data_IF_466481053660
#
_entry.id   IF_466481053660
#
_cell.length_a   1.000
_cell.length_b   1.000
_cell.length_c   1.000
_cell.angle_alpha   90.00
_cell.angle_beta   90.00
_cell.angle_gamma   90.00
#
_symmetry.space_group_name_H-M   'P 1'
#
loop_
_entity.id
_entity.type
_entity.pdbx_description
1 polymer ?
#
# COMPACT_ATOMS: atom_id res chain seq x y z
N UNK A 1 5.70 22.65 10.16
CA UNK A 1 5.84 23.97 8.84
C UNK A 1 6.15 23.74 7.53
N UNK A 2 7.36 23.38 7.08
CA UNK A 2 7.82 22.96 5.82
C UNK A 2 6.89 21.78 4.94
N UNK A 3 6.07 20.57 5.51
CA UNK A 3 5.08 19.89 5.00
C UNK A 3 4.17 20.64 4.86
N UNK A 4 3.49 21.41 5.71
CA UNK A 4 2.31 22.21 5.47
C UNK A 4 2.61 23.43 4.26
N UNK A 5 3.94 23.91 4.40
CA UNK A 5 3.85 24.78 3.46
C UNK A 5 4.11 23.84 1.72
N UNK A 6 4.46 22.73 1.74
CA UNK A 6 4.56 22.13 0.58
C UNK A 6 3.33 21.68 0.33
N UNK A 7 2.57 20.97 1.07
CA UNK A 7 1.22 20.86 0.97
C UNK A 7 0.18 22.07 0.19
N UNK A 8 0.60 23.38 0.83
CA UNK A 8 0.01 24.45 0.68
C UNK A 8 0.58 24.70 -0.99
N UNK A 9 1.40 24.85 -1.46
CA UNK A 9 2.06 24.88 -2.65
C UNK A 9 1.56 24.04 -3.67
N UNK A 10 1.86 22.73 -3.06
CA UNK A 10 1.58 21.58 -3.96
C UNK A 10 -0.23 21.70 -4.72
N UNK A 11 -0.82 22.22 -3.73
CA UNK A 11 -2.63 22.14 -3.81
C UNK A 11 -3.03 23.53 -4.52
N UNK A 12 -2.29 24.44 -4.72
CA UNK A 12 -1.82 25.36 -5.29
C UNK A 12 -1.58 26.04 -6.33
N UNK A 13 -0.61 24.84 -7.03
CA UNK A 13 0.25 24.71 -8.13
C UNK A 13 -0.63 24.35 -9.23
N UNK A 14 -0.88 25.56 -10.33
CA UNK A 14 -1.42 25.11 -11.52
C UNK A 14 -0.32 24.22 -12.40
N UNK A 15 1.01 24.44 -12.47
CA UNK A 15 2.09 23.40 -13.19
C UNK A 15 2.61 22.32 -12.33
N UNK A 16 2.22 21.31 -13.01
CA UNK A 16 2.83 20.12 -12.75
C UNK A 16 4.37 19.87 -12.15
N UNK A 17 4.95 20.50 -13.03
CA UNK A 17 6.76 20.97 -12.67
C UNK A 17 6.90 21.06 -11.09
N UNK A 18 5.81 22.42 -10.95
CA UNK A 18 5.72 22.20 -9.51
C UNK A 18 5.59 21.71 -8.75
N UNK A 19 4.38 20.79 -8.90
CA UNK A 19 3.92 19.87 -8.10
C UNK A 19 5.17 18.40 -7.77
N UNK A 20 5.67 18.32 -8.88
CA UNK A 20 6.70 17.18 -8.93
C UNK A 20 7.75 17.73 -8.41
N UNK A 21 8.44 19.06 -8.23
CA UNK A 21 9.19 19.68 -7.36
C UNK A 21 9.31 19.74 -5.82
N UNK A 22 7.45 19.80 -5.58
CA UNK A 22 7.08 19.52 -4.11
C UNK A 22 7.21 18.29 -3.54
N UNK A 23 6.91 17.28 -4.32
CA UNK A 23 6.99 15.55 -4.28
C UNK A 23 8.29 15.31 -4.03
N UNK A 24 9.73 15.92 -4.88
CA UNK A 24 10.69 15.61 -4.70
C UNK A 24 11.16 15.85 -3.61
N UNK A 25 11.78 17.58 -2.87
CA UNK A 25 11.73 18.08 -2.04
C UNK A 25 11.25 17.56 -0.46
N UNK A 26 9.90 16.98 -0.73
CA UNK A 26 9.61 16.37 0.59
C UNK A 26 10.37 15.17 0.35
N UNK A 27 10.67 14.35 -0.47
CA UNK A 27 11.47 12.70 -0.37
C UNK A 27 12.47 13.44 0.00
N UNK A 28 13.46 14.59 -0.37
CA UNK A 28 14.90 14.65 -0.62
C UNK A 28 14.89 14.87 1.15
N UNK A 29 14.14 15.89 2.04
CA UNK A 29 13.97 15.94 3.04
C UNK A 29 13.98 15.22 3.64
N UNK A 30 13.28 14.56 3.70
CA UNK A 30 12.74 13.29 4.74
C UNK A 30 13.80 11.85 5.03
N UNK A 31 14.24 11.59 3.29
CA UNK A 31 15.11 10.97 3.58
C UNK A 31 16.96 11.48 3.79
N UNK A 32 16.79 12.65 4.06
CA UNK A 32 17.95 13.36 4.75
C UNK A 32 18.06 13.04 6.14
N UNK A 33 16.84 13.59 6.45
CA UNK A 33 16.57 13.67 7.95
C UNK A 33 16.80 11.93 8.34
N UNK A 34 16.43 11.39 7.90
CA UNK A 34 16.95 9.61 8.65
C UNK A 34 17.99 9.10 8.43
N UNK A 35 19.02 9.71 7.42
CA UNK A 35 20.56 9.00 7.23
C UNK A 35 21.05 10.37 8.38
N UNK A 36 20.67 11.32 8.87
CA UNK A 36 21.61 11.78 9.99
C UNK A 36 22.73 11.47 10.68
N UNK A 37 24.01 11.60 10.69
CA UNK A 37 25.23 11.03 11.65
C UNK A 37 24.54 11.07 12.96
N UNK A 38 23.61 10.51 13.82
CA UNK A 38 23.97 10.61 15.22
C UNK A 38 23.27 9.02 15.73
N UNK A 39 23.14 9.03 17.01
CA UNK A 39 23.42 7.60 17.99
C UNK A 39 21.93 7.08 17.03
N UNK A 40 21.96 5.85 16.37
CA UNK A 40 20.94 4.65 16.03
C UNK A 40 19.88 5.31 17.18
N UNK A 41 19.59 5.12 18.56
CA UNK A 41 18.80 4.98 19.28
C UNK A 41 17.97 6.46 19.47
N UNK A 42 18.42 7.77 19.40
CA UNK A 42 17.97 8.79 19.45
C UNK A 42 17.58 9.21 17.83
N UNK A 43 17.83 8.80 16.73
CA UNK A 43 17.50 8.61 15.57
C UNK A 43 16.36 8.11 15.46
N UNK A 44 15.97 6.88 15.61
CA UNK A 44 14.90 6.01 15.54
C UNK A 44 13.69 6.87 16.93
N UNK A 45 13.77 7.21 17.83
CA UNK A 45 12.89 8.12 18.31
C UNK A 45 12.41 9.45 17.36
N UNK A 46 13.42 10.12 16.85
CA UNK A 46 12.95 11.04 16.54
C UNK A 46 12.26 10.90 14.89
N UNK A 47 12.78 9.96 14.39
CA UNK A 47 12.15 9.07 13.33
C UNK A 47 10.46 8.36 13.51
N UNK A 48 10.39 8.11 14.35
CA UNK A 48 9.16 7.96 15.38
C UNK A 48 7.74 8.70 15.30
N UNK A 49 8.65 9.61 16.40
CA UNK A 49 7.86 10.76 16.61
C UNK A 49 7.62 11.65 15.15
N UNK A 50 7.74 11.78 14.22
CA UNK A 50 8.13 12.56 12.68
C UNK A 50 7.29 11.45 12.03
N UNK A 51 6.54 10.20 11.64
CA UNK A 51 6.28 9.67 11.44
C UNK A 51 5.11 9.85 11.76
N UNK A 52 4.78 10.03 13.61
CA UNK A 52 3.56 9.68 13.60
C UNK A 52 2.71 11.35 13.57
N UNK A 53 3.20 11.90 13.52
CA UNK A 53 3.13 13.48 13.08
C UNK A 53 2.25 13.28 12.03
N UNK A 54 3.18 12.73 10.55
CA UNK A 54 2.74 12.89 9.46
C UNK A 54 1.56 11.95 9.33
N UNK A 55 1.44 11.20 9.84
CA UNK A 55 0.18 10.12 9.48
C UNK A 55 -0.56 10.71 10.78
N UNK A 56 -1.02 11.19 11.66
CA UNK A 56 -2.09 12.05 12.45
C UNK A 56 -2.38 13.24 11.07
N UNK A 57 -1.90 13.99 10.31
CA UNK A 57 -1.83 14.92 9.55
C UNK A 57 -2.81 14.45 8.37
N UNK A 58 -2.36 12.63 7.99
CA UNK A 58 -2.54 11.95 6.77
C UNK A 58 -4.19 11.95 7.22
N UNK A 59 -4.57 11.43 8.14
CA UNK A 59 -5.57 10.82 8.85
C UNK A 59 -7.10 12.05 8.84
N UNK A 60 -6.80 13.11 9.11
CA UNK A 60 -7.66 14.34 9.00
C UNK A 60 -7.72 15.05 7.89
N UNK A 61 -6.97 15.03 6.89
CA UNK A 61 -6.58 15.34 5.48
C UNK A 61 -8.00 14.49 4.81
N UNK A 62 -8.59 15.33 3.79
CA UNK A 62 -9.44 15.08 3.02
C UNK A 62 -8.59 13.99 1.83
N UNK A 63 -9.04 11.77 2.23
CA UNK A 63 -7.96 11.18 0.96
C UNK A 63 -8.08 11.33 -0.53
N UNK A 64 -9.65 12.21 -0.54
CA UNK A 64 -9.56 12.86 -2.11
C UNK A 64 -8.81 13.89 -2.43
N UNK A 65 -8.14 14.45 -1.53
CA UNK A 65 -7.49 15.64 -2.07
C UNK A 65 -6.33 15.23 -2.63
N UNK A 66 -5.56 16.37 -3.48
CA UNK A 66 -4.01 15.81 -4.19
C UNK A 66 -3.19 16.09 -2.94
N UNK A 67 -3.52 17.18 -2.22
CA UNK A 67 -3.00 17.28 -1.14
C UNK A 67 -2.00 16.21 -0.20
N UNK A 68 -2.99 14.82 -0.12
CA UNK A 68 -2.43 14.09 0.43
C UNK A 68 -1.45 13.17 0.23
N UNK A 69 -0.90 13.67 -1.65
CA UNK A 69 0.05 12.84 -1.79
C UNK A 69 1.29 13.38 -1.30
N UNK A 70 1.07 14.75 -0.94
CA UNK A 70 2.59 15.02 -0.08
C UNK A 70 3.11 14.20 1.24
N UNK A 71 1.49 14.10 1.89
CA UNK A 71 1.79 13.19 3.06
C UNK A 71 1.91 11.50 2.85
N UNK A 72 1.28 11.00 1.91
CA UNK A 72 1.96 9.84 1.58
C UNK A 72 3.44 9.44 1.13
N UNK A 73 3.95 10.46 0.46
CA UNK A 73 5.29 10.75 -0.19
C UNK A 73 6.34 10.75 1.15
N UNK A 74 5.92 11.98 1.81
CA UNK A 74 6.67 11.88 3.29
C UNK A 74 6.56 10.49 4.00
N UNK A 75 5.65 9.82 4.37
CA UNK A 75 5.63 8.35 5.24
C UNK A 75 6.30 7.64 4.50
N UNK A 76 6.18 7.24 3.14
CA UNK A 76 6.78 6.54 2.24
C UNK A 76 8.52 7.08 2.21
N UNK A 77 8.53 8.09 2.18
CA UNK A 77 10.31 8.12 2.31
C UNK A 77 10.99 8.25 3.59
N UNK A 78 10.20 8.18 5.01
CA UNK A 78 10.55 8.05 6.34
C UNK A 78 10.80 6.61 6.20
N UNK A 79 9.73 5.86 5.84
CA UNK A 79 10.02 3.68 6.06
C UNK A 79 10.95 3.68 4.96
N UNK A 80 11.22 3.89 3.84
CA UNK A 80 12.21 3.61 2.67
C UNK A 80 13.99 3.92 3.34
N UNK A 81 13.31 4.89 3.98
CA UNK A 81 15.28 5.35 4.48
C UNK A 81 15.26 4.58 5.82
N UNK A 82 14.39 4.04 6.19
CA UNK A 82 14.68 2.90 7.61
C UNK A 82 15.46 1.60 7.21
N UNK A 83 16.61 1.52 8.02
CA UNK A 83 17.00 -0.06 7.87
C UNK A 83 16.12 -1.09 8.79
N UNK A 84 16.42 -2.52 7.84
CA UNK A 84 15.71 -3.53 8.54
C UNK A 84 15.62 -3.78 10.28
N UNK A 85 16.85 -3.13 10.88
CA UNK A 85 16.88 -3.23 12.08
C UNK A 85 16.06 -2.40 13.05
N UNK A 86 15.28 -1.07 12.00
CA UNK A 86 14.48 -0.46 12.72
C UNK A 86 12.99 -1.09 13.48
N UNK A 87 13.41 -2.34 12.99
CA UNK A 87 12.37 -3.14 13.99
C UNK A 87 12.38 -3.27 15.52
N UNK A 88 13.75 -3.34 15.66
CA UNK A 88 14.10 -3.52 17.34
C UNK A 88 13.59 -2.29 18.13
N UNK A 89 13.45 -1.37 17.34
CA UNK A 89 12.78 -0.25 18.24
C UNK A 89 11.18 -0.33 18.61
N UNK A 90 10.75 -0.93 19.41
CA UNK A 90 9.51 -1.29 19.54
C UNK A 90 8.40 -0.31 19.73
N UNK A 91 8.82 1.30 19.65
CA UNK A 91 7.52 2.66 19.14
C UNK A 91 7.55 2.37 17.78
N UNK A 92 8.33 2.26 17.05
CA UNK A 92 8.37 2.69 15.67
C UNK A 92 7.28 1.26 15.14
N UNK A 93 7.31 0.07 15.30
CA UNK A 93 6.73 -0.75 15.39
C UNK A 93 5.48 -0.84 15.20
N UNK A 94 5.21 -0.20 16.77
CA UNK A 94 3.70 0.38 17.07
C UNK A 94 3.34 1.07 16.82
N UNK A 95 3.85 2.20 16.37
CA UNK A 95 3.05 3.41 14.65
C UNK A 95 2.57 2.93 13.95
N UNK A 96 3.14 2.15 13.83
CA UNK A 96 2.64 1.08 12.22
C UNK A 96 1.37 0.35 12.44
N UNK A 97 1.39 -0.34 13.39
CA UNK A 97 0.05 -0.98 13.42
C UNK A 97 -1.17 -0.25 14.46
N UNK A 98 -0.47 0.65 15.23
CA UNK A 98 -1.75 1.66 15.81
C UNK A 98 -2.14 2.71 15.29
N UNK A 99 -1.28 3.23 14.45
CA UNK A 99 -1.79 4.66 13.44
C UNK A 99 -1.55 4.68 12.15
N UNK A 100 -0.46 4.02 11.40
CA UNK A 100 -0.66 3.81 10.27
C UNK A 100 -1.48 2.60 9.28
N UNK A 101 -1.81 1.59 10.03
CA UNK A 101 -2.26 0.41 9.44
C UNK A 101 -4.05 0.89 9.55
N UNK A 102 -4.35 1.44 10.67
CA UNK A 102 -5.92 2.03 10.37
C UNK A 102 -5.66 3.18 9.51
N UNK A 103 -5.29 3.56 9.48
CA UNK A 103 -5.06 5.20 8.43
C UNK A 103 -4.79 4.67 7.03
N UNK A 104 -3.94 3.48 7.05
CA UNK A 104 -4.20 3.31 5.18
C UNK A 104 -5.17 2.48 5.25
N UNK A 105 -6.05 1.43 5.85
CA UNK A 105 -7.42 0.61 5.68
C UNK A 105 -8.28 1.94 5.75
N UNK A 106 -8.53 2.76 6.45
CA UNK A 106 -9.48 3.82 6.15
C UNK A 106 -8.97 4.70 4.55
N UNK A 107 -7.98 4.88 4.40
CA UNK A 107 -7.91 5.40 2.72
C UNK A 107 -7.85 4.36 1.21
N UNK A 108 -8.03 3.02 1.87
CA UNK A 108 -8.42 2.26 1.10
C UNK A 108 -10.16 1.54 0.93
N UNK A 109 -10.36 2.00 1.84
CA UNK A 109 -12.09 2.81 1.80
C UNK A 109 -12.55 1.37 2.20
N UNK A 110 -13.67 0.86 2.17
CA UNK A 110 -15.00 -0.25 2.17
C UNK A 110 -15.47 -0.43 0.86
N UNK A 111 -15.53 -1.85 1.03
CA UNK A 111 -15.88 -2.99 -0.06
C UNK A 111 -17.58 -2.36 -0.55
N UNK A 112 -17.36 -2.08 -1.86
CA UNK A 112 -18.45 -1.49 -2.83
C UNK A 112 -19.90 -2.99 -2.44
N UNK A 113 -20.70 -2.76 -1.22
CA UNK A 113 -21.61 -3.36 -1.10
C UNK A 113 -22.22 -3.54 -2.81
N UNK A 114 -22.66 -4.52 -3.38
CA UNK A 114 -23.05 -5.40 -4.54
C UNK A 114 -24.27 -5.92 -3.66
N UNK A 115 -25.54 -4.43 -4.11
CA UNK A 115 -26.86 -5.06 -4.91
C UNK A 115 -27.55 -6.00 -5.03
N UNK A 116 -26.97 -6.90 -5.36
CA UNK A 116 -27.32 -8.28 -6.20
C UNK A 116 -27.46 -9.72 -5.33
N UNK A 117 -27.86 -9.69 -4.53
CA UNK A 117 -27.85 -11.18 -3.37
C UNK A 117 -29.38 -11.89 -3.81
N UNK A 118 -29.80 -11.36 -5.28
CA UNK A 118 -31.35 -12.39 -5.41
C UNK A 118 -30.62 -12.59 -6.90
N UNK A 119 -30.19 -13.85 -7.19
CA UNK A 119 -30.59 -14.74 -8.47
C UNK A 119 -29.55 -15.90 -8.49
N UNK A 120 -30.39 -17.15 -8.61
CA UNK A 120 -29.19 -17.83 -8.69
C UNK A 120 -29.32 -17.81 -10.59
N UNK A 121 -27.47 -18.60 -10.52
CA UNK A 121 -27.13 -19.96 -11.58
C UNK A 121 -25.82 -20.03 -11.54
N UNK A 122 -25.54 -21.27 -11.76
CA UNK A 122 -24.30 -21.84 -11.55
C UNK A 122 -22.97 -22.10 -12.50
N UNK A 123 -22.17 -21.06 -11.89
CA UNK A 123 -20.44 -20.83 -12.07
C UNK A 123 -19.66 -20.70 -10.74
N UNK A 124 -18.40 -20.95 -10.27
CA UNK A 124 -17.72 -20.63 -9.64
C UNK A 124 -17.47 -18.97 -9.44
N UNK A 125 -18.46 -18.31 -9.28
CA UNK A 125 -18.12 -16.83 -9.05
C UNK A 125 -17.16 -15.97 -7.68
N UNK A 126 -16.72 -15.45 -7.84
CA UNK A 126 -15.61 -15.17 -6.75
C UNK A 126 -15.88 -14.31 -5.61
N UNK A 127 -15.67 -14.39 -4.34
CA UNK A 127 -16.35 -13.49 -3.77
C UNK A 127 -16.05 -11.96 -3.54
N UNK A 128 -15.31 -11.38 -4.23
CA UNK A 128 -14.91 -9.99 -5.15
C UNK A 128 -15.48 -9.41 -6.76
N UNK A 129 -16.86 -9.10 -5.86
CA UNK A 129 -17.76 -7.71 -6.60
C UNK A 129 -18.34 -8.34 -7.95
N UNK A 130 -19.72 -8.31 -8.03
CA UNK A 130 -20.72 -7.50 -9.21
C UNK A 130 -21.41 -6.47 -8.64
N UNK A 131 -20.88 -5.18 -9.28
CA UNK A 131 -22.15 -3.95 -9.68
C UNK A 131 -21.36 -3.19 -10.13
N UNK A 132 -22.71 -2.93 -11.51
CA UNK A 132 -22.52 -2.02 -12.45
C UNK A 132 -23.08 -0.88 -11.99
N UNK A 133 -22.43 0.26 -12.10
CA UNK A 133 -22.75 1.95 -11.82
C UNK A 133 -23.52 2.04 -10.72
N UNK A 134 -22.39 2.48 -8.99
CA UNK A 134 -22.80 3.93 -8.73
C UNK A 134 -21.48 4.87 -8.86
N UNK A 135 -22.05 5.99 -8.76
CA UNK A 135 -20.95 6.91 -9.45
C UNK A 135 -20.04 7.52 -8.34
N UNK A 136 -19.78 7.04 -7.38
CA UNK A 136 -19.11 7.18 -6.44
C UNK A 136 -17.50 6.60 -6.35
N UNK A 137 -16.60 8.38 -7.01
CA UNK A 137 -15.11 7.88 -6.91
C UNK A 137 -14.45 7.34 -5.69
N UNK A 138 -14.20 6.25 -5.85
CA UNK A 138 -13.05 5.47 -5.02
C UNK A 138 -11.86 6.11 -4.79
N UNK A 139 -11.02 5.52 -3.85
CA UNK A 139 -9.42 6.70 -4.04
C UNK A 139 -8.68 5.78 -5.00
N UNK A 140 -9.21 4.48 -5.99
CA UNK A 140 -8.84 3.91 -6.95
C UNK A 140 -8.65 4.38 -7.68
N UNK A 141 -9.74 5.46 -7.95
CA UNK A 141 -10.02 6.53 -9.05
C UNK A 141 -8.59 7.57 -9.32
N UNK A 142 -8.06 7.56 -8.74
CA UNK A 142 -6.67 8.42 -8.37
C UNK A 142 -5.16 7.78 -8.60
N UNK A 143 -5.01 7.93 -9.60
CA UNK A 143 -3.53 7.10 -10.09
C UNK A 143 -2.61 7.63 -9.38
N UNK A 144 -2.41 9.00 -8.69
CA UNK A 144 -0.87 9.19 -8.11
C UNK A 144 -1.09 8.70 -6.24
N UNK A 145 -2.51 8.93 -6.02
CA UNK A 145 -2.86 8.46 -4.57
C UNK A 145 -2.20 6.90 -4.54
N UNK A 146 -2.67 6.02 -5.06
CA UNK A 146 -2.80 4.57 -5.34
C UNK A 146 -1.17 4.19 -5.73
N UNK A 147 -0.24 4.90 -6.71
CA UNK A 147 0.72 4.95 -6.17
C UNK A 147 1.50 4.75 -4.67
N UNK A 148 1.16 5.77 -4.54
CA UNK A 148 1.50 6.22 -3.29
C UNK A 148 1.21 5.14 -2.09
N UNK A 149 -0.01 4.86 -2.43
CA UNK A 149 -0.46 3.89 -1.75
C UNK A 149 0.53 2.18 -1.30
N UNK A 150 0.75 1.99 -3.01
CA UNK A 150 1.12 0.88 -2.55
C UNK A 150 2.86 1.29 -2.88
N UNK A 151 3.50 1.99 -2.78
CA UNK A 151 4.64 2.02 -2.74
C UNK A 151 4.96 1.99 -1.00
N UNK A 152 3.96 2.58 -0.26
CA UNK A 152 3.74 2.42 1.57
C UNK A 152 4.01 0.77 2.10
N UNK A 153 2.54 0.26 1.05
CA UNK A 153 2.22 -1.05 1.21
C UNK A 153 3.61 -2.07 1.21
N UNK A 154 4.78 -1.75 0.35
CA UNK A 154 5.82 -1.87 -0.15
C UNK A 154 6.75 -2.33 0.98
N UNK A 155 6.91 -1.05 1.68
CA UNK A 155 7.81 -0.60 2.24
C UNK A 155 7.39 -1.13 3.74
N UNK A 156 6.06 -1.52 4.16
CA UNK A 156 5.06 -2.24 5.02
C UNK A 156 5.64 -3.60 5.06
N UNK A 157 5.52 -4.47 4.01
CA UNK A 157 6.69 -5.94 3.41
C UNK A 157 8.00 -5.96 3.94
N UNK A 158 8.38 -5.00 3.47
CA UNK A 158 10.34 -4.94 3.24
C UNK A 158 10.59 -5.21 5.19
N UNK A 159 9.59 -3.88 6.03
CA UNK A 159 9.73 -3.87 7.52
C UNK A 159 9.33 -4.97 8.32
N UNK A 160 8.40 -5.21 8.03
CA UNK A 160 7.18 -5.99 8.74
C UNK A 160 7.22 -7.80 8.43
N UNK A 161 7.40 -8.52 7.17
CA UNK A 161 7.49 -9.39 6.86
C UNK A 161 8.01 -10.20 8.15
N UNK A 162 8.95 -10.84 8.59
CA UNK A 162 9.46 -10.86 9.63
C UNK A 162 9.21 -11.38 10.89
N UNK A 163 8.06 -10.13 11.32
CA UNK A 163 7.31 -9.90 12.53
C UNK A 163 6.16 -10.58 12.54
N UNK A 164 5.94 -11.75 13.54
CA UNK A 164 5.03 -12.69 13.52
C UNK A 164 3.74 -11.96 14.29
N UNK A 165 4.12 -10.99 14.99
CA UNK A 165 2.93 -10.02 15.65
C UNK A 165 2.20 -8.81 14.19
N UNK A 166 2.65 -9.03 13.34
CA UNK A 166 2.33 -8.12 12.11
C UNK A 166 1.59 -8.70 11.17
N UNK A 167 1.31 -10.39 10.69
CA UNK A 167 0.94 -10.60 9.84
C UNK A 167 -0.67 -10.81 9.95
N UNK A 168 -1.71 -10.48 10.85
CA UNK A 168 -2.98 -9.77 10.34
C UNK A 168 -2.99 -8.71 10.36
N UNK A 169 -1.92 -7.71 10.78
CA UNK A 169 -2.11 -6.58 10.18
C UNK A 169 -1.97 -6.70 8.38
N UNK A 170 -0.58 -6.90 8.25
CA UNK A 170 -0.39 -7.22 6.40
C UNK A 170 -1.37 -7.59 5.56
N UNK A 171 -1.89 -9.05 6.38
CA UNK A 171 -3.70 -9.53 5.69
C UNK A 171 -4.49 -8.49 5.56
N UNK A 172 -4.97 -7.63 6.40
CA UNK A 172 -5.86 -6.91 6.35
C UNK A 172 -5.64 -5.95 5.12
N UNK A 173 -4.36 -5.17 5.16
CA UNK A 173 -4.27 -4.13 4.35
C UNK A 173 -4.14 -4.47 2.70
N UNK A 174 -3.73 -6.17 2.78
CA UNK A 174 -3.52 -6.62 1.69
C UNK A 174 -5.05 -6.84 0.81
N UNK A 175 -5.79 -7.65 1.93
CA UNK A 175 -7.03 -8.11 1.70
C UNK A 175 -7.23 -6.53 0.93
N UNK A 176 -7.89 -5.42 1.60
CA UNK A 176 -8.22 -4.42 0.68
C UNK A 176 -7.44 -4.01 -0.28
N UNK A 177 -6.04 -3.39 0.00
CA UNK A 177 -5.02 -3.30 -1.33
C UNK A 177 -5.50 -4.28 -2.84
N UNK A 178 -5.62 -5.60 -2.72
CA UNK A 178 -5.49 -6.35 -4.05
C UNK A 178 -6.88 -6.89 -4.29
N UNK A 179 -7.95 -6.60 -3.68
CA UNK A 179 -9.24 -7.16 -3.70
C UNK A 179 -10.01 -5.81 -3.83
N UNK A 180 -10.12 -4.62 -3.31
CA UNK A 180 -10.99 -3.50 -3.59
C UNK A 180 -11.09 -2.72 -4.79
N UNK A 181 -10.08 -3.03 -5.59
CA UNK A 181 -9.70 -2.35 -6.71
C UNK A 181 -10.83 -3.32 -7.70
N UNK A 182 -11.15 -2.39 -8.89
CA UNK A 182 -11.65 -3.37 -9.81
C UNK A 182 -10.44 -3.96 -10.82
N UNK A 183 -10.79 -5.25 -10.82
CA UNK A 183 -9.90 -6.05 -12.11
C UNK A 183 -8.89 -5.01 -13.11
N UNK A 184 -9.69 -4.03 -13.68
CA UNK A 184 -8.96 -3.10 -14.61
C UNK A 184 -7.63 -1.83 -13.41
N UNK A 185 -8.47 -2.03 -12.53
CA UNK A 185 -6.95 -1.21 -11.50
C UNK A 185 -5.86 -1.72 -10.70
N UNK A 186 -6.16 -3.18 -10.91
CA UNK A 186 -5.41 -3.68 -10.05
C UNK A 186 -3.79 -4.01 -10.58
N UNK A 187 -3.35 -3.25 -11.53
CA UNK A 187 -1.78 -3.11 -11.88
C UNK A 187 -0.60 -2.91 -11.08
N UNK A 188 -0.93 -1.93 -9.76
CA UNK A 188 -0.27 -1.98 -8.68
C UNK A 188 -0.18 -3.35 -7.97
N UNK A 189 -0.95 -3.54 -7.45
CA UNK A 189 -1.46 -4.79 -7.18
C UNK A 189 -0.54 -6.26 -7.75
N UNK A 190 -0.76 -6.35 -8.73
CA UNK A 190 0.04 -7.67 -9.38
C UNK A 190 1.44 -7.07 -9.67
N UNK A 191 2.21 -5.79 -9.66
CA UNK A 191 3.24 -4.57 -9.72
C UNK A 191 3.82 -5.39 -7.74
N UNK A 192 3.37 -5.22 -7.02
CA UNK A 192 3.82 -5.71 -5.84
C UNK A 192 4.02 -7.14 -5.32
N UNK A 193 2.95 -7.85 -5.68
CA UNK A 193 2.91 -8.96 -5.80
C UNK A 193 4.25 -9.74 -6.26
N UNK A 194 4.53 -9.42 -7.43
CA UNK A 194 5.63 -9.73 -8.33
C UNK A 194 6.94 -9.55 -7.62
N UNK A 195 7.24 -7.99 -7.04
CA UNK A 195 8.00 -7.44 -6.31
C UNK A 195 8.75 -7.69 -5.21
N UNK A 196 7.84 -8.23 -4.61
CA UNK A 196 7.53 -8.65 -2.61
C UNK A 196 7.43 -10.01 -2.73
N UNK A 197 7.88 -11.13 -3.72
CA UNK A 197 7.32 -12.36 -3.49
C UNK A 197 7.64 -13.52 -2.56
N UNK A 198 9.38 -12.95 -2.29
CA UNK A 198 9.95 -13.22 -0.78
C UNK A 198 9.14 -13.07 0.03
N UNK A 199 8.78 -11.50 0.16
CA UNK A 199 8.20 -11.49 1.62
C UNK A 199 7.04 -12.29 2.04
N UNK A 200 6.39 -11.75 0.22
CA UNK A 200 4.76 -12.98 0.77
C UNK A 200 5.26 -14.54 1.53
N UNK A 201 6.31 -14.68 0.61
CA UNK A 201 6.24 -16.68 1.03
C UNK A 201 6.89 -16.54 2.22
N UNK A 202 7.68 -15.46 2.63
CA UNK A 202 8.14 -15.76 4.39
C UNK A 202 6.77 -15.43 5.39
N UNK A 203 5.90 -14.16 4.82
CA UNK A 203 4.81 -14.55 5.71
C UNK A 203 4.09 -15.78 5.77
N UNK A 204 3.39 -16.16 4.37
CA UNK A 204 2.48 -17.18 3.94
C UNK A 204 3.36 -18.53 4.64
N UNK A 205 4.55 -18.93 4.85
CA UNK A 205 5.25 -20.36 5.13
C UNK A 205 5.36 -20.29 6.66
N UNK A 206 5.29 -19.14 7.41
CA UNK A 206 5.45 -18.67 8.80
C UNK A 206 3.99 -18.74 9.52
N UNK A 207 2.95 -18.53 8.17
CA UNK A 207 1.68 -18.47 9.10
C UNK A 207 1.20 -19.59 8.83
N UNK A 208 -0.18 -19.98 10.28
CA UNK A 208 -0.73 -21.05 10.37
C UNK A 208 -2.46 -21.30 9.81
N UNK A 209 -2.47 -19.91 8.71
CA UNK A 209 -3.60 -20.21 7.87
C UNK A 209 -2.75 -19.45 6.47
N UNK A 210 -3.69 -19.72 5.17
CA UNK A 210 -3.47 -19.73 3.89
C UNK A 210 -4.21 -18.67 3.42
N UNK A 211 -4.36 -17.40 4.76
CA UNK A 211 -5.65 -16.35 4.26
C UNK A 211 -4.56 -15.19 3.13
N UNK A 212 -3.11 -14.73 3.02
CA UNK A 212 -2.60 -14.21 2.38
C UNK A 212 -2.37 -14.94 1.08
N UNK A 213 -1.90 -16.38 1.20
CA UNK A 213 -1.80 -16.85 -0.09
C UNK A 213 -3.08 -16.97 -1.05
N UNK A 214 -4.52 -17.17 -0.26
CA UNK A 214 -5.65 -16.93 -1.22
C UNK A 214 -6.38 -15.51 -1.46
N UNK A 215 -6.08 -14.20 -0.83
CA UNK A 215 -6.14 -13.32 -1.38
C UNK A 215 -5.09 -12.99 -2.65
N UNK A 216 -4.09 -13.70 -2.48
CA UNK A 216 -2.64 -13.02 -3.82
C UNK A 216 -3.62 -14.07 -4.95
N UNK A 217 -3.90 -15.00 -4.49
CA UNK A 217 -4.08 -15.78 -5.75
C UNK A 217 -5.50 -16.11 -6.51
N UNK A 218 -6.62 -15.54 -5.31
CA UNK A 218 -7.51 -14.81 -5.92
C UNK A 218 -7.25 -13.44 -6.80
N UNK A 219 -6.60 -12.67 -6.69
CA UNK A 219 -6.09 -11.35 -7.45
C UNK A 219 -5.70 -11.73 -8.25
N UNK A 220 -4.27 -12.62 -8.79
CA UNK A 220 -3.88 -13.25 -9.91
C UNK A 220 -5.20 -13.86 -10.84
N UNK A 221 -6.08 -14.95 -10.24
CA UNK A 221 -7.06 -15.54 -10.90
C UNK A 221 -7.76 -14.51 -11.46
N UNK A 222 -8.77 -13.65 -10.76
CA UNK A 222 -9.66 -12.86 -11.19
C UNK A 222 -8.67 -11.77 -12.47
N UNK A 223 -7.54 -10.93 -12.26
CA UNK A 223 -6.87 -10.41 -13.69
C UNK A 223 -6.61 -11.58 -14.36
N UNK A 224 -6.25 -12.40 -14.29
CA UNK A 224 -5.83 -13.41 -15.39
C UNK A 224 -7.39 -13.52 -16.70
N UNK A 225 -8.46 -13.62 -15.69
CA UNK A 225 -9.91 -13.66 -16.72
C UNK A 225 -10.51 -12.63 -17.23
N UNK A 226 -9.71 -11.03 -17.02
CA UNK A 226 -9.94 -10.01 -17.30
C UNK A 226 -10.29 -9.66 -19.16
N UNK A 227 -10.87 -9.35 -19.57
CA UNK A 227 -11.27 -8.68 -20.89
C UNK A 227 -10.39 -8.31 -21.29
N UNK A 228 -9.33 -6.77 -20.41
CA UNK A 228 -8.47 -6.45 -20.56
C UNK A 228 -6.63 -6.91 -21.04
N UNK A 229 -6.57 -6.91 -22.09
CA UNK A 229 -5.60 -7.68 -22.25
C UNK A 229 -3.93 -7.70 -21.64
N UNK A 230 -3.71 -6.29 -21.18
CA UNK A 230 -2.69 -5.39 -20.46
C UNK A 230 -2.77 -6.20 -19.08
N UNK A 231 -3.96 -6.25 -18.32
CA UNK A 231 -3.94 -6.77 -16.85
C UNK A 231 -3.99 -8.84 -17.07
N UNK A 232 -4.36 -9.16 -17.58
CA UNK A 232 -4.20 -10.33 -18.39
C UNK A 232 -3.36 -10.96 -18.69
N UNK A 233 -2.25 -10.28 -19.49
CA UNK A 233 -0.94 -10.40 -19.42
C UNK A 233 -0.39 -10.11 -18.07
N UNK A 234 -0.26 -9.57 -17.88
CA UNK A 234 0.00 -8.99 -16.29
C UNK A 234 0.39 -9.68 -15.34
N UNK A 235 -1.29 -10.27 -15.22
CA UNK A 235 -1.21 -11.59 -14.82
C UNK A 235 -0.67 -12.81 -14.50
N UNK A 236 -0.85 -13.27 -16.06
CA UNK A 236 0.26 -14.23 -16.49
C UNK A 236 1.41 -13.88 -16.32
N UNK A 237 2.26 -12.80 -16.42
CA UNK A 237 3.74 -12.36 -15.67
C UNK A 237 3.99 -12.73 -14.33
N UNK A 238 2.75 -12.34 -13.40
CA UNK A 238 2.89 -12.63 -12.32
C UNK A 238 3.23 -14.25 -11.89
N UNK A 239 2.17 -14.67 -12.47
CA UNK A 239 2.36 -16.24 -12.46
C UNK A 239 3.64 -16.85 -12.58
N UNK A 240 3.93 -16.47 -13.87
CA UNK A 240 5.05 -16.57 -14.34
C UNK A 240 6.49 -16.79 -13.15
N UNK A 241 6.24 -15.52 -12.68
CA UNK A 241 7.44 -15.27 -11.36
C UNK A 241 7.35 -15.89 -10.18
N UNK A 242 6.29 -16.58 -9.74
CA UNK A 242 6.15 -17.69 -9.11
C UNK A 242 6.46 -19.04 -9.07
N UNK A 243 6.25 -19.49 -10.37
CA UNK A 243 6.54 -20.73 -10.79
C UNK A 243 8.28 -20.67 -11.35
N UNK A 244 8.95 -19.47 -11.49
CA UNK A 244 10.52 -19.60 -11.43
C UNK A 244 11.51 -19.50 -10.43
N UNK A 245 10.50 -18.85 -9.41
CA UNK A 245 11.22 -18.73 -8.00
C UNK A 245 12.11 -19.63 -7.58
N UNK A 246 13.06 -19.06 -7.75
CA UNK A 246 14.55 -20.50 -6.96
C UNK A 246 14.32 -21.13 -5.60
N UNK A 247 13.47 -20.48 -5.26
CA UNK A 247 13.18 -21.64 -3.73
C UNK A 247 11.89 -22.14 -3.69
N UNK A 248 11.19 -22.65 -5.25
CA UNK A 248 10.15 -23.18 -5.21
C UNK A 248 10.28 -24.47 -6.05
N UNK A 249 11.96 -24.43 -6.49
CA UNK A 249 12.11 -25.89 -7.62
C UNK A 249 13.41 -26.16 -6.98
#
# INVERSE_FOLDING_TARGET
LLVQLCMQTYGNAEERSVQLACRAAVTQIFSSFCTLPQEHTAIFMDVTSLLNEVIKCANVTNPQSDQIIILLDAIYSILNSQPITIINHQPFVNIIWRELSPCMMKMLGEPEKSNHDITEDNEPFGRGQRSMTTNNKTIFDHPEIVLSLYQIIEQLLRILAGIDGMRSVLEAIFHKALLYPRVDQRSEALRIIRKRLADIILISMSSKTLTLWTIIIDCIFECSNSTNIDISSEALRTLQTFVSYPLLI
#
